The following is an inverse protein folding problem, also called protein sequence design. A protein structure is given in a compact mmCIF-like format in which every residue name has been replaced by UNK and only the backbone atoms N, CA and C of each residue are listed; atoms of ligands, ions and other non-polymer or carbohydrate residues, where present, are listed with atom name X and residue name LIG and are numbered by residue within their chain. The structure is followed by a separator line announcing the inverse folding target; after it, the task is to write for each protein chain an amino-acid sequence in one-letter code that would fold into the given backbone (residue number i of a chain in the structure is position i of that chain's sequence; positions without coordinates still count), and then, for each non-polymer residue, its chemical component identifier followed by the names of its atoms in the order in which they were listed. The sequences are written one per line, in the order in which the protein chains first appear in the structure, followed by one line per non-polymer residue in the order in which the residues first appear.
data_IF_483198894833
#
_entry.id   IF_483198894833
#
_cell.length_a   1.000
_cell.length_b   1.000
_cell.length_c   1.000
_cell.angle_alpha   90.00
_cell.angle_beta   90.00
_cell.angle_gamma   90.00
#
_symmetry.space_group_name_H-M   'P 1'
#
loop_
_entity.id
_entity.type
_entity.pdbx_description
1 polymer ?
#
# COMPACT_ATOMS: atom_id res chain seq x y z
N UNK A 1 -13.96 -23.34 15.71
CA UNK A 1 -13.01 -23.58 13.94
C UNK A 1 -11.86 -22.34 13.72
N UNK A 2 -10.89 -23.23 14.25
CA UNK A 2 -9.52 -22.69 13.98
C UNK A 2 -9.57 -22.05 12.65
N UNK A 3 -9.79 -20.85 12.33
CA UNK A 3 -10.09 -20.25 10.72
C UNK A 3 -8.40 -19.74 10.59
N UNK A 4 -7.47 -20.74 9.61
CA UNK A 4 -6.18 -20.40 9.33
C UNK A 4 -6.00 -18.59 9.50
N UNK A 5 -4.59 -18.38 9.98
CA UNK A 5 -4.26 -16.77 9.77
C UNK A 5 -4.22 -16.33 8.28
N UNK A 6 -4.74 -15.53 8.21
CA UNK A 6 -5.04 -14.70 7.02
C UNK A 6 -3.71 -14.31 6.37
N UNK A 7 -3.23 -14.85 4.77
CA UNK A 7 -2.21 -14.56 4.85
C UNK A 7 -2.32 -13.47 3.24
N UNK A 8 -1.33 -12.79 3.02
CA UNK A 8 -1.55 -12.01 1.91
C UNK A 8 -0.21 -11.03 1.89
N UNK A 9 0.36 -10.94 0.35
CA UNK A 9 1.10 -10.13 0.07
C UNK A 9 1.45 -8.85 -0.94
N UNK A 10 1.80 -7.54 -0.68
CA UNK A 10 1.62 -6.76 -1.51
C UNK A 10 3.10 -6.47 -2.47
N UNK A 11 2.54 -5.93 -3.71
CA UNK A 11 3.73 -5.88 -4.46
C UNK A 11 3.44 -3.86 -4.88
N UNK A 12 4.07 -3.05 -4.20
CA UNK A 12 3.90 -1.75 -4.73
C UNK A 12 4.45 -1.40 -6.21
N UNK A 13 4.11 -0.71 -7.02
CA UNK A 13 4.45 -0.07 -8.28
C UNK A 13 5.72 0.74 -7.64
N UNK A 14 6.05 1.27 -8.75
CA UNK A 14 7.02 2.17 -8.50
C UNK A 14 6.21 3.21 -8.91
N UNK A 15 6.49 4.36 -7.37
CA UNK A 15 5.79 5.66 -8.05
C UNK A 15 6.45 6.85 -8.40
N UNK A 16 6.45 7.58 -9.33
CA UNK A 16 6.90 8.88 -10.20
C UNK A 16 6.79 9.76 -9.60
N UNK A 17 7.81 10.93 -9.49
CA UNK A 17 7.54 12.35 -9.24
C UNK A 17 8.52 13.03 -9.79
N UNK A 18 7.66 13.80 -10.66
CA UNK A 18 6.83 14.40 -10.27
C UNK A 18 6.02 13.64 -11.55
N UNK A 19 4.39 13.56 -11.38
CA UNK A 19 3.45 12.72 -12.22
C UNK A 19 2.14 11.91 -11.65
N UNK A 20 3.29 11.00 -11.08
CA UNK A 20 2.09 10.17 -10.07
C UNK A 20 1.30 10.99 -9.13
N UNK A 21 -0.45 10.63 -8.80
CA UNK A 21 -1.09 11.04 -8.19
C UNK A 21 -1.39 10.28 -7.15
N UNK A 22 -1.53 8.64 -7.51
CA UNK A 22 -1.92 7.41 -7.28
C UNK A 22 -1.07 6.59 -7.16
N UNK A 23 -0.51 5.79 -5.87
CA UNK A 23 -0.03 4.94 -5.68
C UNK A 23 -0.90 3.74 -5.69
N UNK A 24 -0.12 2.96 -6.66
CA UNK A 24 -0.83 1.66 -7.13
C UNK A 24 0.33 0.38 -6.65
N UNK A 25 -0.57 -0.54 -5.99
CA UNK A 25 0.13 -1.81 -6.12
C UNK A 25 -1.01 -3.23 -6.43
N UNK A 26 -0.22 -4.25 -6.43
CA UNK A 26 -0.74 -5.87 -6.47
C UNK A 26 -0.81 -6.26 -5.29
N UNK A 27 -1.55 -6.93 -4.99
CA UNK A 27 -1.79 -7.64 -3.88
C UNK A 27 -2.35 -9.51 -4.13
N UNK A 28 -2.50 -10.11 -3.04
CA UNK A 28 -2.78 -11.74 -3.38
C UNK A 28 -3.27 -11.88 -1.71
N UNK A 29 -3.93 -13.28 -1.53
CA UNK A 29 -4.52 -13.32 -0.67
C UNK A 29 -5.44 -12.35 0.16
N UNK A 30 -5.80 -12.50 1.04
CA UNK A 30 -6.89 -12.27 2.10
C UNK A 30 -6.56 -11.08 2.72
N UNK A 31 -5.94 -10.19 1.95
CA UNK A 31 -5.89 -8.52 2.03
C UNK A 31 -7.01 -7.92 1.73
N UNK A 32 -7.34 -6.96 2.56
CA UNK A 32 -8.75 -6.78 2.66
C UNK A 32 -8.52 -5.18 2.57
N UNK A 33 -7.94 -4.12 3.84
CA UNK A 33 -7.23 -2.97 3.02
C UNK A 33 -5.80 -3.04 3.21
N UNK A 34 -5.52 -1.42 2.87
CA UNK A 34 -4.10 -1.39 2.86
C UNK A 34 -3.66 -0.02 4.27
N UNK A 35 -2.56 0.49 4.49
CA UNK A 35 -2.22 1.51 4.72
C UNK A 35 -1.30 1.76 4.74
N UNK A 36 -0.95 3.16 4.20
CA UNK A 36 0.00 4.18 3.58
C UNK A 36 0.63 5.06 4.28
N UNK A 37 2.17 4.72 4.37
CA UNK A 37 2.92 5.88 5.66
C UNK A 37 3.33 6.49 5.03
N UNK A 38 3.83 7.80 4.77
CA UNK A 38 4.65 8.64 4.33
C UNK A 38 5.24 9.63 5.26
N UNK A 39 6.38 9.70 5.34
CA UNK A 39 7.45 10.10 6.63
C UNK A 39 7.07 10.02 7.90
N UNK A 40 6.12 8.66 8.51
CA UNK A 40 5.84 8.17 9.37
C UNK A 40 4.63 9.02 9.64
N UNK A 41 3.86 9.59 8.82
CA UNK A 41 2.13 9.74 8.56
C UNK A 41 1.57 8.65 8.14
N UNK A 42 0.79 7.73 8.90
CA UNK A 42 -0.01 6.87 8.40
C UNK A 42 -1.48 7.72 7.85
N UNK A 43 -1.93 6.96 6.90
CA UNK A 43 -2.65 7.17 5.90
C UNK A 43 -3.73 5.95 5.63
N UNK A 44 -5.11 5.82 5.62
CA UNK A 44 -6.16 4.88 5.61
C UNK A 44 -6.66 5.46 4.11
N UNK A 45 -7.28 4.14 3.64
CA UNK A 45 -7.96 4.76 2.38
C UNK A 45 -8.00 4.21 1.53
N UNK A 46 -7.76 4.33 0.12
CA UNK A 46 -7.92 3.47 -0.74
C UNK A 46 -9.05 2.83 -1.36
N UNK A 47 -8.68 2.23 -2.81
CA UNK A 47 -9.59 1.09 -3.49
C UNK A 47 -8.71 -0.17 -3.39
N UNK A 48 -9.19 -1.23 -2.79
CA UNK A 48 -8.45 -2.42 -2.74
C UNK A 48 -9.67 -3.57 -3.59
N UNK A 49 -9.28 -3.46 -4.69
CA UNK A 49 -10.35 -4.68 -4.97
C UNK A 49 -9.78 -5.22 -6.27
N UNK A 50 -9.86 -6.09 -6.82
CA UNK A 50 -9.39 -7.32 -8.42
C UNK A 50 -7.90 -7.83 -8.22
N UNK A 51 -7.40 -8.28 -6.98
CA UNK A 51 -5.88 -8.09 -7.21
C UNK A 51 -5.49 -6.69 -6.97
N UNK A 52 -5.65 -5.68 -6.80
CA UNK A 52 -5.26 -4.35 -7.29
C UNK A 52 -5.53 -3.30 -5.65
N UNK A 53 -4.09 -2.60 -6.14
CA UNK A 53 -4.31 -1.09 -4.68
C UNK A 53 -4.72 0.03 -5.47
N UNK A 54 -5.58 0.84 -5.09
CA UNK A 54 -5.31 2.06 -6.11
C UNK A 54 -5.11 3.28 -4.49
N UNK A 55 -4.31 3.75 -4.55
CA UNK A 55 -4.39 4.76 -3.15
C UNK A 55 -3.92 6.27 -3.67
N UNK A 56 -4.92 6.95 -3.61
CA UNK A 56 -4.81 8.55 -4.09
C UNK A 56 -3.89 9.60 -2.52
N UNK A 57 -2.70 9.90 -3.32
CA UNK A 57 -1.67 10.04 -2.44
C UNK A 57 -1.97 11.51 -2.67
N UNK A 58 -2.26 12.20 -3.70
CA UNK A 58 -2.68 13.50 -4.55
C UNK A 58 -1.43 14.31 -4.26
N UNK A 59 -0.20 15.37 -3.67
CA UNK A 59 0.67 15.77 -3.30
C UNK A 59 1.95 15.45 -2.57
N UNK A 60 1.67 14.56 -1.49
CA UNK A 60 1.77 14.13 -0.14
C UNK A 60 3.52 13.43 -0.15
N UNK A 61 3.40 12.85 -1.62
CA UNK A 61 4.77 12.08 -2.50
C UNK A 61 5.27 13.09 -2.94
N UNK A 62 6.33 13.63 -2.82
CA UNK A 62 6.92 15.44 -3.25
C UNK A 62 8.32 15.20 -3.78
N UNK A 63 8.85 14.14 -3.42
CA UNK A 63 10.07 13.90 -3.61
C UNK A 63 11.09 12.75 -3.26
N UNK A 64 12.03 12.03 -4.41
CA UNK A 64 12.40 10.74 -4.30
C UNK A 64 13.06 10.81 -2.93
N UNK A 65 13.15 11.50 -2.13
CA UNK A 65 13.44 10.82 -0.50
C UNK A 65 12.36 11.18 0.43
N UNK A 66 11.28 11.34 -0.06
CA UNK A 66 10.40 10.87 0.95
C UNK A 66 10.56 9.32 1.30
N UNK A 67 10.03 8.87 2.39
CA UNK A 67 10.03 7.68 2.82
C UNK A 67 8.32 6.70 3.03
N UNK A 68 8.41 6.11 1.73
CA UNK A 68 6.84 5.56 1.45
C UNK A 68 6.63 3.93 1.49
N UNK A 69 5.80 3.33 2.46
CA UNK A 69 5.56 2.19 3.03
C UNK A 69 4.23 1.78 2.91
N UNK A 70 3.67 0.77 2.20
CA UNK A 70 2.38 -0.11 2.28
C UNK A 70 2.31 -1.42 2.85
N UNK A 71 1.19 -1.09 3.71
CA UNK A 71 0.76 -1.91 4.34
C UNK A 71 -0.56 -3.10 4.51
N UNK A 72 -0.10 -4.46 3.84
CA UNK A 72 -1.75 -5.26 3.68
C UNK A 72 -2.14 -5.58 4.99
N UNK A 73 -3.30 -5.12 5.17
CA UNK A 73 -4.16 -5.24 6.31
C UNK A 73 -5.31 -6.68 5.80
N UNK A 74 -5.27 -7.72 6.21
CA UNK A 74 -5.98 -8.49 6.68
C UNK A 74 -7.43 -8.56 6.85
N UNK A 75 -8.27 -9.50 6.55
CA UNK A 75 -9.67 -9.48 6.88
C UNK A 75 -9.96 -9.42 8.63
N UNK A 76 -8.79 -9.50 9.03
CA UNK A 76 -8.82 -10.14 10.45
C UNK A 76 -8.28 -8.83 11.40
N UNK A 77 -7.69 -7.57 10.46
CA UNK A 77 -7.23 -6.08 10.53
C UNK A 77 -6.14 -6.29 10.87
N UNK A 78 -5.36 -7.52 10.90
CA UNK A 78 -3.77 -7.35 11.25
C UNK A 78 -2.70 -7.02 9.80
N UNK A 79 -1.68 -6.58 9.84
CA UNK A 79 -0.97 -6.55 9.05
C UNK A 79 -0.53 -7.95 8.44
N UNK A 80 -0.25 -8.18 6.93
CA UNK A 80 0.17 -9.05 6.18
C UNK A 80 1.19 -9.53 5.79
N UNK A 81 1.48 -8.07 5.41
CA UNK A 81 2.74 -8.01 4.59
C UNK A 81 3.23 -6.62 4.95
N UNK A 82 3.98 -5.85 4.59
CA UNK A 82 4.69 -4.61 4.34
C UNK A 82 5.94 -4.47 3.06
N UNK A 83 5.51 -3.47 2.67
CA UNK A 83 6.62 -3.20 1.57
C UNK A 83 7.08 -1.71 1.77
N UNK A 84 8.19 -1.26 1.19
CA UNK A 84 9.09 -0.04 1.04
C UNK A 84 8.10 0.26 -0.72
N UNK A 85 7.47 1.52 -0.82
CA UNK A 85 7.27 1.63 -2.05
C UNK A 85 8.55 2.70 -2.57
N UNK A 86 9.03 2.01 -4.36
CA UNK A 86 10.05 2.92 -4.82
C UNK A 86 9.41 4.22 -5.19
N UNK A 87 9.96 5.00 -4.95
CA UNK A 87 9.97 6.63 -5.78
C UNK A 87 11.25 6.61 -6.80
N UNK A 88 10.78 6.70 -7.41
CA UNK A 88 12.05 7.38 -9.09
C UNK A 88 11.29 8.52 -9.42
N UNK A 89 12.25 9.01 -10.26
CA UNK A 89 12.28 10.23 -10.98
C UNK A 89 11.24 9.83 -12.80
#
# INVERSE_FOLDING_TARGET
KTTAPAVGTITPSTFKVPGDTRLTATYTGDVKSVIVTINGTKHKGGTVSDGTVSFYIGNKIASTSDVVTIEAIGVDGKVLDTKNVTIAN
#
